data_IF_326779675921
#
_entry.id   IF_326779675921
#
_cell.length_a   1.000
_cell.length_b   1.000
_cell.length_c   1.000
_cell.angle_alpha   90.00
_cell.angle_beta   90.00
_cell.angle_gamma   90.00
#
_symmetry.space_group_name_H-M   'P 1'
#
loop_
_entity.id
_entity.type
_entity.pdbx_description
1 polymer ?
#
# COMPACT_ATOMS: atom_id res chain seq x y z
N UNK A 1 -25.64 6.76 -15.11
CA UNK A 1 -24.92 6.65 -16.64
C UNK A 1 -23.28 6.55 -15.88
N UNK A 2 -23.22 5.44 -15.73
CA UNK A 2 -21.41 4.50 -15.09
C UNK A 2 -20.27 5.61 -15.98
N UNK A 3 -19.34 5.95 -15.55
CA UNK A 3 -18.20 6.52 -16.59
C UNK A 3 -17.74 5.58 -17.67
N UNK A 4 -17.64 4.03 -17.43
CA UNK A 4 -17.24 3.06 -18.36
C UNK A 4 -18.05 3.14 -19.70
N UNK A 5 -19.78 3.12 -19.34
CA UNK A 5 -20.69 2.95 -20.59
C UNK A 5 -20.57 4.27 -21.70
N UNK A 6 -20.31 5.83 -20.27
CA UNK A 6 -20.53 7.13 -21.07
C UNK A 6 -19.00 7.16 -22.00
N UNK A 7 -18.10 6.77 -21.38
CA UNK A 7 -16.90 7.28 -22.26
C UNK A 7 -16.38 6.16 -23.89
N UNK A 8 -17.26 4.85 -23.69
CA UNK A 8 -17.66 3.92 -24.60
C UNK A 8 -18.70 4.61 -25.82
N UNK A 9 -19.94 4.84 -25.27
CA UNK A 9 -20.38 5.78 -26.15
C UNK A 9 -20.17 6.89 -26.73
N UNK A 10 -19.40 7.46 -26.08
CA UNK A 10 -18.53 9.10 -26.75
C UNK A 10 -17.73 8.69 -27.81
N UNK A 11 -17.04 7.68 -27.41
CA UNK A 11 -15.85 7.04 -28.57
C UNK A 11 -16.70 6.53 -29.63
N UNK A 12 -17.80 5.89 -29.81
CA UNK A 12 -18.63 4.91 -30.78
C UNK A 12 -19.34 6.13 -31.80
N UNK A 13 -19.28 7.40 -31.44
CA UNK A 13 -20.25 8.25 -31.84
C UNK A 13 -18.82 9.51 -32.25
N UNK A 14 -17.90 8.84 -32.20
CA UNK A 14 -16.62 9.30 -32.89
C UNK A 14 -15.77 10.55 -32.52
N UNK A 15 -16.35 10.65 -30.57
CA UNK A 15 -15.72 11.19 -29.93
C UNK A 15 -14.19 10.87 -29.94
N UNK A 16 -13.03 12.07 -30.02
CA UNK A 16 -11.71 11.80 -29.78
C UNK A 16 -11.46 11.67 -28.20
N UNK A 17 -10.60 10.93 -28.25
CA UNK A 17 -10.20 10.78 -26.57
C UNK A 17 -9.78 11.90 -25.83
N UNK A 18 -9.10 13.01 -26.38
CA UNK A 18 -8.74 14.14 -25.08
C UNK A 18 -10.29 15.03 -25.12
N UNK A 19 -11.46 14.89 -26.21
CA UNK A 19 -12.38 15.68 -25.57
C UNK A 19 -13.34 14.85 -24.58
N UNK A 20 -13.47 13.81 -24.85
CA UNK A 20 -13.77 12.81 -23.50
C UNK A 20 -13.02 12.96 -22.11
N UNK A 21 -12.30 12.55 -22.39
CA UNK A 21 -11.47 13.65 -21.25
C UNK A 21 -11.18 15.05 -20.61
N UNK A 22 -11.86 16.02 -21.72
CA UNK A 22 -12.01 17.13 -21.38
C UNK A 22 -13.30 17.39 -20.46
N UNK A 23 -14.43 16.51 -21.21
CA UNK A 23 -15.37 16.81 -20.60
C UNK A 23 -15.72 15.70 -19.38
N UNK A 24 -15.01 14.79 -18.63
CA UNK A 24 -14.44 13.98 -17.89
C UNK A 24 -14.68 14.57 -16.44
N UNK A 25 -12.89 15.52 -16.67
CA UNK A 25 -12.60 16.16 -15.80
C UNK A 25 -13.99 17.17 -15.41
N UNK A 26 -14.37 18.00 -15.89
CA UNK A 26 -15.59 18.54 -15.76
C UNK A 26 -17.17 17.69 -15.09
N UNK A 27 -16.89 16.76 -15.60
CA UNK A 27 -17.97 15.76 -14.74
C UNK A 27 -18.10 15.23 -13.33
N UNK A 28 -18.69 14.90 -12.85
CA UNK A 28 -19.32 14.74 -11.57
C UNK A 28 -18.24 13.35 -11.09
N UNK A 29 -17.75 13.86 -9.67
CA UNK A 29 -16.35 12.77 -9.01
C UNK A 29 -17.46 11.05 -8.04
N UNK A 30 -17.70 10.07 -8.72
CA UNK A 30 -18.47 8.75 -8.36
C UNK A 30 -18.02 8.67 -6.68
N UNK A 31 -16.83 8.32 -6.35
CA UNK A 31 -16.71 7.51 -5.37
C UNK A 31 -16.48 9.05 -4.06
N UNK A 32 -17.10 10.36 -4.04
CA UNK A 32 -16.76 11.47 -3.22
C UNK A 32 -18.32 11.31 -2.18
N UNK A 33 -18.18 10.48 -1.29
CA UNK A 33 -19.52 10.65 -0.48
C UNK A 33 -18.99 11.85 1.05
N UNK A 34 -19.40 12.87 1.32
CA UNK A 34 -19.31 14.38 2.07
C UNK A 34 -18.72 15.18 1.34
N UNK A 35 -19.53 16.18 0.33
CA UNK A 35 -18.86 16.76 0.32
C UNK A 35 -18.48 18.17 1.15
N UNK A 36 -18.62 18.12 2.25
CA UNK A 36 -17.60 19.10 2.87
C UNK A 36 -16.63 18.41 3.40
N UNK A 37 -15.99 17.01 3.58
CA UNK A 37 -14.76 16.67 3.92
C UNK A 37 -13.97 16.61 2.91
N UNK A 38 -14.23 16.40 1.63
CA UNK A 38 -13.39 16.97 0.26
C UNK A 38 -13.19 18.29 0.09
N UNK A 39 -14.18 19.35 0.58
CA UNK A 39 -13.51 20.49 0.31
C UNK A 39 -12.25 21.07 1.03
N UNK A 40 -12.72 20.33 2.62
CA UNK A 40 -11.95 20.89 3.14
C UNK A 40 -9.79 19.95 2.56
N UNK A 41 -10.43 18.82 2.52
CA UNK A 41 -8.96 18.28 1.88
C UNK A 41 -8.45 19.11 0.63
N UNK A 42 -9.30 19.68 -0.53
CA UNK A 42 -8.56 20.42 -1.47
C UNK A 42 -8.08 21.79 -0.91
N UNK A 43 -8.64 22.28 -0.28
CA UNK A 43 -8.31 23.44 1.01
C UNK A 43 -6.96 22.80 1.44
N UNK A 44 -6.75 21.95 2.03
CA UNK A 44 -5.77 21.82 2.68
C UNK A 44 -4.77 21.36 1.99
N UNK A 45 -4.56 20.50 0.74
CA UNK A 45 -3.90 20.51 -0.67
C UNK A 45 -3.24 21.65 -1.20
N UNK A 46 -4.41 22.30 -0.96
CA UNK A 46 -4.09 23.66 -1.87
C UNK A 46 -3.29 24.52 -1.34
N UNK A 47 -3.50 24.87 0.34
CA UNK A 47 -2.66 25.28 1.30
C UNK A 47 -0.81 24.87 1.45
N UNK A 48 -0.94 23.63 1.59
CA UNK A 48 0.15 22.67 1.52
C UNK A 48 1.44 23.19 0.31
N UNK A 49 0.48 23.11 -1.00
CA UNK A 49 1.31 23.35 -2.35
C UNK A 49 1.15 24.72 -2.91
N UNK A 50 0.63 25.41 -2.13
CA UNK A 50 0.47 27.13 -2.35
C UNK A 50 -0.15 27.13 -3.59
N UNK A 51 -1.39 26.01 -4.14
CA UNK A 51 -1.74 26.42 -5.76
C UNK A 51 -3.18 26.80 -4.87
N UNK A 52 -3.53 27.32 -5.80
CA UNK A 52 -5.42 27.95 -5.75
C UNK A 52 -5.96 26.50 -6.05
N UNK A 53 -7.58 26.57 -5.36
CA UNK A 53 -8.30 25.28 -4.98
C UNK A 53 -8.92 24.93 -6.54
N UNK A 54 -9.11 25.93 -6.89
CA UNK A 54 -9.49 25.51 -8.76
C UNK A 54 -8.71 24.97 -9.29
N UNK A 55 -7.10 24.79 -9.17
CA UNK A 55 -5.96 24.56 -9.98
C UNK A 55 -6.09 22.70 -9.54
N UNK A 56 -6.63 22.10 -8.52
CA UNK A 56 -7.12 20.99 -8.19
C UNK A 56 -7.96 20.23 -8.70
N UNK A 57 -8.00 19.01 -9.65
CA UNK A 57 -8.84 18.36 -10.25
C UNK A 57 -8.59 16.82 -9.47
N UNK A 58 -9.46 16.06 -9.12
CA UNK A 58 -9.76 15.21 -8.43
C UNK A 58 -9.62 14.04 -10.13
N UNK A 59 -8.52 13.00 -9.90
CA UNK A 59 -8.51 12.52 -11.11
C UNK A 59 -8.46 11.06 -10.68
N UNK A 60 -8.21 10.08 -12.25
CA UNK A 60 -8.24 8.32 -11.20
C UNK A 60 -9.18 8.22 -11.15
N UNK A 61 -9.04 6.67 -10.63
CA UNK A 61 -9.86 5.76 -10.41
C UNK A 61 -11.96 6.21 -9.48
N UNK A 62 -11.10 7.05 -8.41
CA UNK A 62 -12.21 8.05 -7.56
C UNK A 62 -12.85 8.90 -8.30
N UNK A 63 -12.47 9.11 -9.38
CA UNK A 63 -13.47 10.32 -10.63
C UNK A 63 -14.59 9.25 -11.15
N UNK A 64 -13.93 7.99 -11.46
CA UNK A 64 -14.64 7.16 -12.77
C UNK A 64 -15.43 5.98 -12.27
N UNK A 65 -15.08 5.80 -10.97
CA UNK A 65 -15.67 4.93 -10.06
C UNK A 65 -14.93 3.45 -10.36
N UNK A 66 -13.99 3.40 -11.43
CA UNK A 66 -13.51 2.57 -11.54
C UNK A 66 -11.63 2.54 -12.17
N UNK A 67 -11.04 2.00 -12.01
CA UNK A 67 -9.51 1.87 -13.27
C UNK A 67 -9.75 2.01 -14.55
N UNK A 68 -9.33 3.48 -14.96
CA UNK A 68 -8.75 3.06 -16.20
C UNK A 68 -7.95 2.25 -16.90
N UNK A 69 -6.87 1.51 -16.20
CA UNK A 69 -5.72 0.78 -16.79
C UNK A 69 -6.56 -0.55 -16.85
N UNK A 70 -7.25 -1.30 -16.18
CA UNK A 70 -7.61 -2.53 -16.20
C UNK A 70 -9.02 -2.83 -15.69
N UNK A 71 -9.51 -1.85 -15.90
CA UNK A 71 -11.25 -1.90 -15.83
C UNK A 71 -11.61 -2.03 -14.63
N UNK A 72 -10.84 -2.39 -13.47
CA UNK A 72 -10.96 -2.64 -12.12
C UNK A 72 -12.03 -1.89 -11.47
N UNK A 73 -13.26 -2.19 -10.91
CA UNK A 73 -14.20 -1.79 -9.95
C UNK A 73 -12.99 -0.39 -8.81
N UNK A 74 -13.49 0.69 -8.36
CA UNK A 74 -12.93 1.49 -7.60
C UNK A 74 -13.57 0.66 -6.04
N UNK A 75 -12.34 0.99 -5.19
CA UNK A 75 -12.61 0.25 -4.10
C UNK A 75 -11.89 1.23 -2.83
N UNK A 76 -12.51 2.45 -2.31
CA UNK A 76 -11.75 2.99 -0.90
C UNK A 76 -10.47 2.41 -0.23
N UNK A 77 -11.31 1.10 0.15
CA UNK A 77 -9.77 0.72 1.37
C UNK A 77 -8.61 0.19 0.45
N UNK A 78 -8.53 0.23 -0.57
CA UNK A 78 -6.94 -0.17 -1.05
C UNK A 78 -6.49 0.97 -2.48
N UNK A 79 -7.52 2.03 -2.93
CA UNK A 79 -7.65 3.29 -3.49
C UNK A 79 -6.74 4.31 -3.00
N UNK A 80 -5.91 5.05 -4.42
CA UNK A 80 -5.10 6.22 -3.47
C UNK A 80 -6.59 7.21 -4.43
N UNK A 81 -6.36 8.70 -3.51
CA UNK A 81 -7.13 9.75 -4.19
C UNK A 81 -6.37 10.32 -4.86
N UNK A 82 -6.09 10.26 -6.35
CA UNK A 82 -5.60 10.48 -7.17
C UNK A 82 -5.98 12.91 -7.47
N UNK A 83 -5.02 13.40 -7.50
CA UNK A 83 -5.12 14.48 -7.61
C UNK A 83 -4.18 14.86 -8.99
N UNK A 84 -4.70 15.68 -9.47
CA UNK A 84 -4.22 16.30 -10.51
C UNK A 84 -4.11 18.02 -10.70
N UNK A 85 -3.13 18.58 -10.39
CA UNK A 85 -2.62 20.06 -10.31
C UNK A 85 -1.96 20.61 -10.99
N UNK A 86 -2.86 21.91 -12.10
CA UNK A 86 -2.51 22.58 -13.06
C UNK A 86 -1.83 23.96 -12.55
N UNK A 87 -0.96 24.37 -12.24
CA UNK A 87 0.27 25.14 -11.76
C UNK A 87 1.31 25.04 -12.32
N UNK A 88 1.72 26.57 -13.10
CA UNK A 88 3.20 26.47 -14.47
C UNK A 88 4.20 26.59 -13.19
N UNK A 89 4.35 27.31 -11.60
CA UNK A 89 5.19 27.33 -11.30
C UNK A 89 5.31 26.50 -9.99
N UNK A 90 4.29 25.87 -9.93
CA UNK A 90 4.99 24.51 -8.76
C UNK A 90 5.38 23.65 -9.88
N UNK A 91 5.05 23.24 -11.28
CA UNK A 91 5.60 22.48 -11.89
C UNK A 91 7.01 23.03 -12.14
N UNK A 92 7.46 24.30 -12.25
CA UNK A 92 8.53 24.91 -12.70
C UNK A 92 9.37 24.38 -11.97
N UNK A 93 9.08 24.31 -10.02
CA UNK A 93 9.69 24.42 -9.07
C UNK A 93 10.40 22.79 -9.03
N UNK A 94 9.58 21.83 -9.48
CA UNK A 94 9.86 20.58 -9.33
C UNK A 94 10.77 20.25 -10.30
N UNK A 95 11.86 20.72 -9.91
CA UNK A 95 13.04 20.26 -10.35
C UNK A 95 13.58 18.33 -10.57
N UNK A 96 12.78 17.82 -11.10
CA UNK A 96 12.71 16.35 -11.86
C UNK A 96 13.96 16.11 -12.38
N UNK A 97 15.52 15.21 -12.23
CA UNK A 97 16.21 14.72 -12.96
C UNK A 97 15.84 13.17 -13.29
N UNK A 98 16.18 13.09 -14.27
CA UNK A 98 16.19 13.95 -15.48
C UNK A 98 15.35 14.41 -15.71
N UNK A 99 15.49 16.11 -16.57
CA UNK A 99 13.80 16.78 -17.12
C UNK A 99 13.10 15.42 -18.00
N UNK A 100 11.75 15.38 -17.07
CA UNK A 100 11.21 14.76 -17.84
C UNK A 100 10.68 15.21 -19.18
N UNK A 101 9.96 14.39 -20.48
CA UNK A 101 9.69 15.62 -21.75
C UNK A 101 8.49 16.54 -21.54
N UNK A 102 8.57 17.34 -21.94
CA UNK A 102 7.56 18.52 -21.62
C UNK A 102 6.15 18.04 -21.77
N UNK A 103 5.06 18.43 -20.82
CA UNK A 103 4.36 18.12 -20.55
C UNK A 103 4.11 17.08 -19.66
N UNK A 104 4.66 15.97 -19.22
CA UNK A 104 5.05 15.07 -18.51
C UNK A 104 4.79 15.07 -17.19
N UNK A 105 3.87 14.47 -16.17
CA UNK A 105 3.36 15.26 -14.92
C UNK A 105 4.95 15.11 -13.79
N UNK A 106 5.01 15.44 -13.21
CA UNK A 106 5.98 16.41 -12.13
C UNK A 106 5.43 15.15 -10.97
N UNK A 107 5.68 14.98 -9.64
CA UNK A 107 5.46 14.46 -8.28
C UNK A 107 6.46 15.18 -7.07
N UNK A 108 5.31 16.39 -6.31
CA UNK A 108 5.61 16.99 -5.21
C UNK A 108 6.57 16.56 -4.36
N UNK A 109 6.00 15.30 -3.77
CA UNK A 109 6.69 14.47 -2.92
C UNK A 109 8.08 14.20 -3.29
N UNK A 110 8.28 13.98 -4.74
CA UNK A 110 9.61 13.21 -5.33
C UNK A 110 10.59 14.74 -5.83
N UNK A 111 9.87 15.65 -6.53
CA UNK A 111 10.33 16.57 -7.47
C UNK A 111 10.63 17.13 -7.23
N UNK A 112 10.24 18.00 -5.93
CA UNK A 112 10.63 19.40 -5.34
C UNK A 112 12.32 19.85 -4.15
N UNK A 113 12.35 21.15 -3.98
CA UNK A 113 13.65 20.44 -3.30
C UNK A 113 14.04 20.03 -1.97
N UNK A 114 14.61 19.41 -1.24
CA UNK A 114 14.57 18.30 -0.36
C UNK A 114 14.02 19.34 0.70
N UNK A 115 14.00 20.17 1.37
CA UNK A 115 13.54 20.89 2.53
C UNK A 115 11.95 20.88 1.85
N UNK A 116 11.79 21.46 1.14
CA UNK A 116 10.19 21.08 0.73
C UNK A 116 9.78 19.98 0.99
N UNK A 117 10.43 19.06 -0.08
CA UNK A 117 9.72 17.97 0.04
C UNK A 117 9.33 16.84 0.56
N UNK A 118 10.29 16.84 1.66
CA UNK A 118 10.19 16.53 3.83
C UNK A 118 8.82 17.06 4.10
N UNK A 119 8.59 18.66 4.00
CA UNK A 119 7.47 19.34 4.66
C UNK A 119 6.21 18.87 3.75
N UNK A 120 6.63 18.48 2.24
CA UNK A 120 5.08 18.11 1.88
C UNK A 120 4.77 16.75 1.96
N UNK A 121 5.56 16.04 2.08
CA UNK A 121 5.54 14.64 2.52
C UNK A 121 4.71 14.25 3.79
N UNK A 122 5.14 15.05 4.57
CA UNK A 122 4.57 15.32 6.11
C UNK A 122 3.44 15.34 5.98
N UNK A 123 2.89 16.99 5.39
CA UNK A 123 1.98 17.53 4.98
C UNK A 123 0.61 16.07 3.90
N UNK A 124 1.04 16.08 3.61
CA UNK A 124 0.09 14.72 2.55
C UNK A 124 -0.17 13.16 3.85
N UNK A 125 1.10 12.64 4.21
CA UNK A 125 0.64 12.20 5.31
C UNK A 125 -0.45 12.37 6.83
N UNK A 126 -0.50 13.70 6.67
CA UNK A 126 -1.32 13.99 8.04
C UNK A 126 -2.49 14.28 7.20
N UNK A 127 -2.77 14.31 5.97
CA UNK A 127 -4.01 14.71 5.06
C UNK A 127 -4.91 13.52 4.95
N UNK A 128 -3.61 12.47 4.66
CA UNK A 128 -4.35 10.93 4.02
C UNK A 128 -4.32 10.38 5.23
N UNK A 129 -4.21 10.37 6.59
CA UNK A 129 -5.01 10.21 7.61
C UNK A 129 -6.23 10.63 8.09
N UNK A 130 -6.65 11.99 7.67
CA UNK A 130 -7.93 12.37 7.47
C UNK A 130 -9.16 11.69 6.69
N UNK A 131 -8.85 11.03 5.61
CA UNK A 131 -9.34 10.56 5.10
C UNK A 131 -9.15 8.56 4.92
N UNK A 132 -8.25 8.10 5.93
CA UNK A 132 -8.14 6.83 5.76
C UNK A 132 -9.03 5.83 5.66
N UNK A 133 -10.16 6.25 5.66
CA UNK A 133 -11.23 5.98 5.88
C UNK A 133 -12.17 5.52 4.15
N UNK A 134 -11.43 6.52 3.63
CA UNK A 134 -12.08 6.66 2.28
C UNK A 134 -11.07 6.48 0.83
N UNK A 135 -9.83 6.48 1.67
CA UNK A 135 -8.58 5.78 0.90
C UNK A 135 -7.54 5.38 1.09
N UNK A 136 -6.62 5.20 0.52
CA UNK A 136 -5.45 4.42 0.76
C UNK A 136 -4.22 5.51 1.07
N UNK A 137 -4.43 6.23 -0.12
CA UNK A 137 -3.49 7.27 0.47
C UNK A 137 -4.09 8.71 -0.52
N UNK A 138 -3.27 9.93 -0.43
CA UNK A 138 -3.69 10.98 -1.02
C UNK A 138 -2.76 11.23 -1.90
N UNK A 139 -2.70 11.36 -3.20
CA UNK A 139 -1.62 11.24 -4.45
C UNK A 139 -1.57 12.73 -5.14
N UNK A 140 -0.29 13.30 -5.38
CA UNK A 140 -0.61 14.39 -6.38
C UNK A 140 0.23 14.30 -7.20
N UNK A 141 -0.06 14.52 -8.73
CA UNK A 141 0.88 15.10 -9.63
C UNK A 141 0.58 16.32 -10.58
N UNK A 142 1.63 17.26 -10.72
CA UNK A 142 1.56 18.61 -10.92
C UNK A 142 1.65 18.77 -12.91
N UNK A 143 0.85 19.26 -13.23
CA UNK A 143 0.94 20.15 -14.78
C UNK A 143 0.79 21.01 -15.03
N UNK A 144 2.07 21.86 -16.23
CA UNK A 144 1.93 23.14 -16.49
C UNK A 144 0.63 23.80 -17.24
N UNK A 145 0.47 22.98 -17.54
CA UNK A 145 -1.31 23.71 -18.16
C UNK A 145 -2.27 22.62 -18.42
N UNK A 146 -3.33 22.92 -18.55
CA UNK A 146 -4.62 22.14 -18.78
C UNK A 146 -4.56 21.18 -19.77
N UNK A 147 -4.04 21.61 -21.25
CA UNK A 147 -3.81 21.10 -22.19
C UNK A 147 -2.78 19.80 -22.23
N UNK A 148 -1.76 19.63 -21.30
CA UNK A 148 -1.00 18.43 -20.77
C UNK A 148 -2.02 17.39 -19.52
N UNK A 149 -2.90 17.95 -18.70
CA UNK A 149 -3.35 17.35 -18.55
C UNK A 149 -4.20 16.58 -18.89
N UNK A 150 -5.50 17.34 -19.79
CA UNK A 150 -5.78 16.52 -20.81
C UNK A 150 -5.75 15.45 -21.94
N UNK A 151 -4.18 15.30 -22.18
CA UNK A 151 -3.41 14.97 -22.75
C UNK A 151 -2.92 13.32 -22.03
N UNK A 152 -2.71 13.72 -20.63
CA UNK A 152 -2.52 12.87 -20.32
C UNK A 152 -3.36 11.76 -19.66
N UNK A 153 -4.87 12.19 -19.21
CA UNK A 153 -6.09 11.58 -19.17
C UNK A 153 -6.25 11.15 -20.54
N UNK A 154 -6.34 11.46 -21.54
CA UNK A 154 -6.55 11.12 -23.08
C UNK A 154 -5.54 9.62 -23.28
N UNK A 155 -4.41 9.89 -23.21
CA UNK A 155 -3.76 8.46 -23.23
C UNK A 155 -4.45 7.18 -22.49
N UNK A 156 -4.98 7.70 -21.12
CA UNK A 156 -5.13 6.43 -20.32
C UNK A 156 -6.45 5.83 -20.28
N UNK A 157 -7.60 7.13 -21.23
CA UNK A 157 -8.63 6.37 -21.95
C UNK A 157 -8.33 5.67 -22.71
N UNK A 158 -7.69 5.88 -23.63
CA UNK A 158 -7.24 5.39 -25.24
C UNK A 158 -6.95 3.51 -24.57
N UNK A 159 -5.79 3.67 -23.63
CA UNK A 159 -5.56 2.32 -22.91
C UNK A 159 -6.40 1.82 -22.52
N UNK A 160 -7.51 2.00 -21.75
CA UNK A 160 -8.97 1.63 -20.97
C UNK A 160 -9.44 1.00 -22.38
N UNK A 161 -10.21 1.95 -23.62
CA UNK A 161 -10.64 1.35 -24.70
C UNK A 161 -10.17 0.28 -25.69
N UNK A 162 -8.38 0.17 -25.34
CA UNK A 162 -7.59 -0.48 -26.40
C UNK A 162 -7.72 -1.75 -25.50
N UNK A 163 -8.14 -2.23 -24.05
CA UNK A 163 -8.23 -2.96 -23.72
C UNK A 163 -9.18 -3.74 -22.99
N UNK A 164 -10.67 -3.50 -24.03
CA UNK A 164 -11.73 -4.16 -23.50
C UNK A 164 -11.96 -5.22 -25.28
N UNK A 165 -10.88 -5.24 -25.83
CA UNK A 165 -10.89 -6.41 -26.52
C UNK A 165 -10.44 -7.71 -26.29
N UNK A 166 -9.73 -8.37 -25.09
CA UNK A 166 -9.65 -9.21 -24.17
C UNK A 166 -10.03 -9.39 -22.84
N UNK A 167 -11.24 -10.37 -22.65
CA UNK A 167 -12.02 -11.03 -21.64
C UNK A 167 -11.74 -12.52 -21.81
N UNK A 168 -11.04 -12.98 -20.38
CA UNK A 168 -11.57 -14.54 -20.41
C UNK A 168 -11.14 -14.69 -19.12
N UNK A 169 -11.58 -14.83 -17.67
CA UNK A 169 -11.64 -15.91 -17.16
C UNK A 169 -10.81 -17.06 -16.59
N UNK A 170 -10.60 -17.36 -15.12
CA UNK A 170 -10.95 -18.45 -14.66
C UNK A 170 -10.80 -18.77 -13.14
N UNK A 171 -11.63 -19.57 -12.62
CA UNK A 171 -11.41 -20.09 -11.03
C UNK A 171 -10.52 -20.85 -10.64
N UNK A 172 -10.33 -20.90 -9.59
CA UNK A 172 -10.22 -22.36 -8.20
C UNK A 172 -9.67 -22.58 -7.06
N UNK A 173 -10.32 -22.74 -6.06
CA UNK A 173 -9.84 -22.97 -4.59
C UNK A 173 -9.06 -24.36 -3.89
N UNK A 174 -8.24 -24.78 -3.56
CA UNK A 174 -8.57 -24.33 -1.93
C UNK A 174 -7.47 -24.42 -1.17
N UNK A 175 -7.28 -24.64 0.17
CA UNK A 175 -5.93 -24.88 1.22
C UNK A 175 -6.65 -25.89 2.27
N UNK A 176 -5.64 -26.55 2.85
CA UNK A 176 -5.80 -27.39 4.27
C UNK A 176 -5.11 -26.87 5.44
N UNK A 177 -5.85 -27.58 6.41
CA UNK A 177 -4.96 -26.32 7.77
C UNK A 177 -4.00 -27.99 8.26
N UNK A 178 -3.67 -27.56 9.29
CA UNK A 178 -2.49 -27.50 10.25
C UNK A 178 -3.18 -26.63 11.79
N UNK A 179 -2.77 -27.32 12.84
CA UNK A 179 -3.04 -26.62 14.31
C UNK A 179 -1.95 -26.82 15.45
N UNK A 180 -2.27 -26.35 16.48
CA UNK A 180 -1.59 -26.57 18.07
C UNK A 180 -0.65 -25.88 18.36
N UNK A 181 -0.38 -24.49 17.97
CA UNK A 181 0.86 -23.77 18.90
C UNK A 181 0.74 -22.40 19.87
N UNK A 182 0.03 -23.50 21.22
CA UNK A 182 -0.51 -21.67 21.98
C UNK A 182 -0.22 -21.58 23.30
N UNK A 183 0.51 -22.59 24.12
CA UNK A 183 1.21 -22.88 25.49
C UNK A 183 2.27 -22.33 25.53
N UNK A 184 3.41 -22.75 24.91
CA UNK A 184 4.52 -22.61 24.92
C UNK A 184 4.96 -21.30 24.73
N UNK A 185 4.67 -20.93 24.07
CA UNK A 185 5.32 -19.16 22.96
C UNK A 185 5.07 -17.96 24.21
N UNK A 186 3.96 -18.10 25.00
CA UNK A 186 4.29 -17.14 25.90
C UNK A 186 5.95 -17.37 26.94
N UNK A 187 5.93 -18.83 27.16
CA UNK A 187 7.32 -18.65 27.87
C UNK A 187 8.41 -18.31 27.21
N UNK A 188 8.18 -18.27 26.07
CA UNK A 188 9.55 -18.44 25.02
C UNK A 188 9.95 -16.54 25.01
N UNK A 189 8.49 -16.05 24.80
CA UNK A 189 8.64 -14.55 25.21
C UNK A 189 9.50 -13.90 26.35
N UNK A 190 8.68 -14.44 27.54
CA UNK A 190 9.31 -14.16 28.94
C UNK A 190 10.98 -14.65 28.41
N UNK A 191 11.41 -15.31 28.25
CA UNK A 191 12.46 -15.54 28.28
C UNK A 191 13.33 -14.99 27.27
N UNK A 192 12.69 -13.77 26.63
CA UNK A 192 13.75 -12.91 25.81
C UNK A 192 13.56 -13.27 23.93
N UNK A 193 12.49 -14.41 24.09
CA UNK A 193 12.62 -14.35 22.13
C UNK A 193 13.72 -14.98 21.90
N UNK A 194 14.59 -15.57 22.26
CA UNK A 194 16.12 -16.00 21.80
C UNK A 194 15.97 -16.17 20.29
N UNK A 195 17.09 -16.39 20.02
CA UNK A 195 17.27 -16.42 18.34
C UNK A 195 17.96 -17.69 17.95
N UNK A 196 18.39 -18.26 18.83
CA UNK A 196 18.83 -20.36 19.27
C UNK A 196 18.37 -20.55 20.15
N UNK A 197 17.79 -21.47 20.19
CA UNK A 197 17.46 -21.96 21.66
C UNK A 197 18.37 -23.00 22.03
N UNK A 198 19.93 -23.20 21.24
CA UNK A 198 21.14 -24.24 21.56
C UNK A 198 22.02 -23.31 20.51
N UNK A 199 23.55 -23.59 20.99
CA UNK A 199 24.74 -22.71 20.25
C UNK A 199 24.64 -23.65 18.90
N UNK A 200 25.39 -22.23 17.78
CA UNK A 200 25.01 -22.57 16.36
C UNK A 200 25.50 -23.86 15.89
N UNK A 201 26.93 -24.44 16.67
CA UNK A 201 27.27 -25.81 15.96
C UNK A 201 26.05 -26.94 16.24
N UNK A 202 24.68 -26.79 16.94
CA UNK A 202 23.63 -27.49 17.37
C UNK A 202 22.36 -27.24 16.81
N UNK A 203 22.55 -26.34 15.90
CA UNK A 203 21.32 -25.98 15.37
C UNK A 203 20.85 -26.53 14.56
N UNK A 204 19.67 -26.52 14.31
CA UNK A 204 18.87 -27.32 13.27
C UNK A 204 17.32 -26.66 12.64
N UNK A 205 17.28 -26.47 11.51
CA UNK A 205 16.00 -26.18 11.13
C UNK A 205 14.69 -26.52 12.08
N UNK A 206 14.69 -27.09 13.08
CA UNK A 206 13.76 -27.61 14.16
C UNK A 206 13.98 -26.88 15.50
N UNK A 207 15.23 -25.81 15.79
CA UNK A 207 15.26 -25.06 16.86
C UNK A 207 15.96 -23.99 16.49
N UNK A 208 16.53 -23.60 15.37
CA UNK A 208 17.25 -22.14 14.73
C UNK A 208 16.37 -21.50 13.81
N UNK A 209 14.68 -22.00 13.68
CA UNK A 209 14.30 -20.99 12.92
C UNK A 209 13.27 -19.99 13.61
N UNK A 210 12.66 -19.31 12.89
CA UNK A 210 11.81 -18.12 13.44
C UNK A 210 10.25 -19.23 14.56
N UNK A 211 10.40 -18.67 15.47
CA UNK A 211 9.11 -18.79 16.54
C UNK A 211 8.50 -19.19 15.71
N UNK A 212 7.07 -20.03 15.68
CA UNK A 212 5.74 -20.01 15.07
C UNK A 212 4.73 -20.15 16.30
N UNK A 213 4.36 -19.49 15.67
CA UNK A 213 2.67 -18.71 16.41
C UNK A 213 1.42 -18.27 15.88
N UNK A 214 0.02 -18.09 16.28
CA UNK A 214 -1.33 -17.82 15.72
C UNK A 214 -1.03 -16.69 15.82
N UNK A 215 -2.15 -15.78 15.49
CA UNK A 215 -2.52 -14.39 15.68
C UNK A 215 -2.77 -13.92 16.69
N UNK A 216 -3.46 -15.46 17.69
CA UNK A 216 -3.72 -14.68 19.22
C UNK A 216 -3.21 -14.89 19.95
N UNK A 217 -1.84 -16.01 20.16
CA UNK A 217 -1.39 -16.55 20.77
C UNK A 217 -0.04 -14.68 20.90
N UNK A 218 0.07 -14.39 19.63
CA UNK A 218 1.46 -13.39 19.27
C UNK A 218 0.30 -12.02 19.80
N UNK A 219 -0.95 -11.92 19.56
CA UNK A 219 -1.54 -11.10 20.68
C UNK A 219 -1.30 -10.71 21.86
N UNK A 220 -1.82 -12.03 22.36
CA UNK A 220 -1.41 -12.38 23.76
C UNK A 220 0.23 -12.04 24.16
N UNK A 221 0.76 -12.49 23.42
CA UNK A 221 2.59 -11.68 24.12
C UNK A 221 2.89 -10.95 23.43
N UNK A 222 2.49 -10.35 22.70
CA UNK A 222 3.40 -9.08 22.57
C UNK A 222 2.02 -7.72 22.90
N UNK A 223 0.82 -7.99 22.90
CA UNK A 223 0.07 -6.93 23.46
C UNK A 223 -0.09 -6.15 25.11
N UNK A 224 1.11 -5.94 25.34
CA UNK A 224 1.54 -5.67 27.37
C UNK A 224 0.96 -4.26 27.59
N UNK A 225 0.83 -3.33 26.29
CA UNK A 225 0.84 -1.55 26.61
C UNK A 225 -0.06 -1.57 25.30
N UNK A 226 -1.21 0.01 25.76
CA UNK A 226 -2.10 0.39 24.95
C UNK A 226 -1.14 0.78 23.60
N UNK A 227 0.21 1.35 23.26
CA UNK A 227 0.83 1.37 22.01
C UNK A 227 0.44 0.25 21.08
N UNK A 228 1.23 -0.72 21.81
CA UNK A 228 1.47 -2.71 21.37
C UNK A 228 0.17 -2.66 20.68
N UNK A 229 -0.93 -2.50 21.71
CA UNK A 229 -2.49 -2.96 21.39
C UNK A 229 -3.29 -2.14 20.40
N UNK A 230 -2.55 -0.57 20.19
CA UNK A 230 -2.98 -0.41 19.05
C UNK A 230 -2.61 -0.67 17.70
N UNK A 231 -0.97 -1.18 17.50
CA UNK A 231 -0.57 -1.33 16.50
C UNK A 231 -0.86 -3.11 16.04
N UNK A 232 -1.76 -3.05 17.18
CA UNK A 232 -1.91 -4.94 16.55
C UNK A 232 -2.88 -4.67 16.69
N UNK A 233 -3.69 -4.00 16.62
CA UNK A 233 -5.25 -3.70 15.85
C UNK A 233 -4.81 -3.09 14.68
N UNK A 234 -4.10 -2.29 14.00
CA UNK A 234 -3.78 -1.67 13.08
C UNK A 234 -3.44 -2.92 11.81
N UNK A 235 -2.37 -3.84 12.49
CA UNK A 235 -2.15 -5.13 11.28
C UNK A 235 -3.08 -6.09 11.42
N UNK A 236 -4.34 -5.93 12.42
CA UNK A 236 -5.35 -6.92 12.16
C UNK A 236 -6.32 -6.32 10.73
N UNK A 237 -6.63 -5.02 11.31
CA UNK A 237 -6.86 -4.26 9.74
C UNK A 237 -6.61 -4.29 8.36
N UNK A 238 -4.71 -4.41 8.83
CA UNK A 238 -4.03 -4.33 7.42
C UNK A 238 -4.02 -5.96 7.18
N UNK A 239 -3.95 -6.78 7.93
CA UNK A 239 -4.77 -8.07 7.36
C UNK A 239 -6.01 -8.42 6.58
N UNK A 240 -6.96 -7.58 6.87
CA UNK A 240 -8.09 -7.35 6.43
C UNK A 240 -8.45 -6.74 5.13
N UNK A 241 -7.33 -5.91 4.98
CA UNK A 241 -7.46 -5.18 3.86
C UNK A 241 -6.68 -5.88 2.42
N UNK A 242 -5.61 -6.96 2.75
CA UNK A 242 -4.74 -7.54 2.13
C UNK A 242 -5.39 -8.71 2.22
N UNK A 243 -6.10 -9.06 2.74
CA UNK A 243 -7.54 -10.83 2.11
C UNK A 243 -8.38 -10.34 1.34
N UNK A 244 -8.57 -9.08 0.72
CA UNK A 244 -9.19 -8.26 -0.48
C UNK A 244 -8.51 -8.79 -1.69
N UNK A 245 -7.42 -8.71 -1.67
CA UNK A 245 -6.22 -8.57 -3.18
C UNK A 245 -5.47 -9.95 -2.87
N UNK A 246 -5.10 -10.51 -1.80
CA UNK A 246 -4.32 -11.74 -1.46
C UNK A 246 -4.33 -12.96 -0.54
N UNK A 247 -3.78 -13.84 -1.01
CA UNK A 247 -3.92 -15.03 0.22
C UNK A 247 -2.98 -14.95 0.90
N UNK A 248 -3.16 -14.65 2.27
CA UNK A 248 -1.69 -14.69 2.91
C UNK A 248 -1.50 -16.12 3.61
N UNK A 249 -0.37 -16.82 2.92
CA UNK A 249 -0.17 -18.15 3.87
C UNK A 249 0.52 -17.84 5.39
N UNK A 250 1.60 -17.04 5.77
CA UNK A 250 1.99 -16.83 6.59
C UNK A 250 2.94 -15.26 6.89
N UNK A 251 3.32 -14.91 7.88
CA UNK A 251 3.92 -13.51 8.65
C UNK A 251 5.28 -13.71 8.97
N UNK A 252 6.79 -13.67 8.82
CA UNK A 252 7.61 -13.31 9.30
C UNK A 252 7.85 -12.00 9.84
N UNK A 253 8.01 -12.05 11.27
CA UNK A 253 7.45 -10.56 12.02
C UNK A 253 9.21 -10.50 12.86
N UNK A 254 9.76 -9.07 12.63
CA UNK A 254 10.74 -8.49 13.29
C UNK A 254 10.98 -7.60 13.69
N UNK A 255 11.99 -7.13 14.22
CA UNK A 255 12.52 -5.26 14.19
C UNK A 255 12.36 -4.74 15.50
N UNK A 256 11.46 -4.24 16.07
CA UNK A 256 12.00 -3.35 17.22
C UNK A 256 10.69 -4.22 17.86
N UNK A 257 9.80 -4.73 17.40
CA UNK A 257 8.22 -4.63 17.94
C UNK A 257 8.43 -5.93 18.78
N UNK A 258 9.06 -6.65 18.05
CA UNK A 258 9.30 -7.99 18.58
C UNK A 258 10.47 -8.43 20.45
N UNK A 259 10.94 -7.08 20.12
CA UNK A 259 12.00 -6.85 21.64
C UNK A 259 11.04 -7.04 22.60
N UNK A 260 11.08 -7.84 23.65
CA UNK A 260 10.32 -7.89 24.83
C UNK A 260 10.62 -6.39 25.90
N UNK A 261 12.13 -5.92 25.92
CA UNK A 261 12.72 -5.05 26.64
C UNK A 261 11.88 -4.07 26.12
N UNK A 262 11.83 -3.38 24.61
CA UNK A 262 11.51 -2.24 24.03
C UNK A 262 10.29 -1.94 24.61
N UNK A 263 9.68 -1.33 25.80
CA UNK A 263 8.15 -0.94 26.03
C UNK A 263 7.70 0.16 25.20
N UNK A 264 8.30 0.57 24.04
CA UNK A 264 7.60 1.64 23.03
C UNK A 264 8.50 1.42 21.22
N UNK A 265 7.82 -0.01 20.86
CA UNK A 265 8.40 0.24 19.54
C UNK A 265 7.76 1.17 18.43
N UNK A 266 8.80 1.84 17.77
CA UNK A 266 8.37 2.75 16.62
C UNK A 266 7.54 2.01 15.43
N UNK A 267 7.39 0.98 15.28
CA UNK A 267 6.78 0.39 13.78
C UNK A 267 6.89 -0.87 14.04
N UNK A 268 5.82 -1.64 13.08
CA UNK A 268 6.18 -3.32 13.37
C UNK A 268 6.72 -3.54 11.74
N UNK A 269 7.61 -4.06 11.80
CA UNK A 269 8.20 -4.41 10.71
C UNK A 269 7.80 -5.93 10.36
N UNK A 270 7.07 -6.37 9.37
CA UNK A 270 6.71 -7.65 8.69
C UNK A 270 6.91 -8.03 6.97
N UNK A 271 6.87 -9.53 6.73
CA UNK A 271 7.34 -9.94 5.70
C UNK A 271 6.08 -11.00 5.17
N UNK A 272 5.03 -10.35 4.43
CA UNK A 272 3.88 -11.47 4.58
C UNK A 272 4.10 -12.27 3.11
N UNK A 273 4.28 -13.70 3.22
CA UNK A 273 4.31 -14.57 2.97
C UNK A 273 2.71 -14.95 1.96
N UNK A 274 2.59 -14.49 0.35
CA UNK A 274 1.16 -14.14 0.19
C UNK A 274 1.20 -15.30 -1.06
N UNK A 275 0.18 -15.89 -1.88
CA UNK A 275 -0.38 -15.92 -3.38
C UNK A 275 -1.42 -15.02 -3.86
N UNK A 276 -1.37 -14.72 -5.55
CA UNK A 276 -2.22 -14.44 -5.63
C UNK A 276 -3.43 -14.81 -5.76
N UNK A 277 -4.46 -13.88 -5.78
CA UNK A 277 -5.97 -14.98 -5.93
C UNK A 277 -6.57 -14.56 -7.78
N UNK A 278 -6.94 -15.67 -7.86
CA UNK A 278 -7.18 -15.94 -9.22
C UNK A 278 -8.26 -15.09 -9.27
N UNK A 279 -9.00 -15.00 -8.67
CA UNK A 279 -10.47 -13.92 -8.60
C UNK A 279 -10.07 -12.29 -8.80
N UNK A 280 -9.32 -12.18 -8.24
CA UNK A 280 -8.49 -10.46 -8.39
C UNK A 280 -8.16 -10.29 -10.03
N UNK A 281 -9.05 -9.48 -10.28
CA UNK A 281 -8.62 -9.30 -12.16
C UNK A 281 -7.41 -7.94 -12.36
N UNK A 282 -6.85 -7.53 -11.27
CA UNK A 282 -5.93 -6.58 -10.97
C UNK A 282 -4.85 -7.22 -10.97
N UNK A 283 -3.50 -6.42 -11.35
CA UNK A 283 -2.02 -6.79 -10.98
C UNK A 283 -1.79 -6.83 -9.39
N UNK A 284 -2.01 -7.66 -8.44
CA UNK A 284 -1.59 -7.46 -7.28
C UNK A 284 -0.29 -6.84 -6.71
N UNK A 285 0.75 -6.96 -7.56
CA UNK A 285 1.68 -5.65 -6.99
C UNK A 285 1.83 -4.29 -7.28
N UNK A 286 0.65 -3.76 -7.81
CA UNK A 286 0.42 -2.48 -7.27
C UNK A 286 -0.43 -2.20 -6.43
N UNK A 287 -1.62 -3.15 -6.32
CA UNK A 287 -2.33 -2.92 -5.05
C UNK A 287 -1.94 -3.06 -3.20
N UNK A 288 -0.94 -4.09 -3.55
CA UNK A 288 0.07 -4.45 -2.30
C UNK A 288 1.37 -3.21 -2.32
N UNK A 289 1.78 -2.41 -3.44
CA UNK A 289 2.35 -1.28 -3.39
C UNK A 289 1.43 0.28 -2.66
N UNK A 290 0.07 0.22 -2.95
CA UNK A 290 -0.78 1.31 -2.31
C UNK A 290 -1.21 0.96 -0.79
N UNK A 291 -1.62 -0.59 -1.16
CA UNK A 291 -1.43 -0.70 0.88
C UNK A 291 -0.68 -1.04 1.44
N UNK A 292 0.77 -0.90 0.99
CA UNK A 292 2.48 -0.62 1.71
C UNK A 292 1.83 0.96 2.40
N UNK A 293 1.56 2.07 1.50
CA UNK A 293 2.06 3.12 1.73
C UNK A 293 0.94 3.44 3.08
N UNK A 294 -0.42 2.63 2.85
CA UNK A 294 -1.76 3.09 4.20
C UNK A 294 -1.18 2.17 4.94
N UNK A 295 -0.26 1.29 5.50
CA UNK A 295 -0.29 0.15 6.50
C UNK A 295 1.31 1.48 7.03
N UNK A 296 2.21 2.08 6.13
CA UNK A 296 2.97 2.78 6.98
C UNK A 296 2.49 3.89 7.18
N UNK A 297 1.77 4.39 7.29
CA UNK A 297 0.64 5.68 7.78
C UNK A 297 0.66 5.30 9.13
N UNK A 298 0.07 3.49 9.51
CA UNK A 298 -0.33 3.11 10.48
C UNK A 298 0.56 2.57 11.59
N UNK A 299 2.33 3.10 11.29
CA UNK A 299 3.05 2.58 11.94
C UNK A 299 3.34 0.80 11.56
N UNK A 300 2.94 0.29 10.04
CA UNK A 300 3.52 -0.66 9.76
C UNK A 300 4.71 -0.74 8.22
N UNK A 301 5.61 -1.23 8.48
CA UNK A 301 6.39 -1.82 7.24
C UNK A 301 6.15 -2.79 7.32
N UNK A 302 5.32 -3.20 6.59
CA UNK A 302 5.01 -4.45 5.33
C UNK A 302 5.41 -4.36 4.19
N UNK A 303 6.03 -5.85 4.18
CA UNK A 303 6.80 -6.09 2.53
C UNK A 303 6.24 -7.07 2.43
N UNK A 304 6.51 -7.78 0.83
CA UNK A 304 5.67 -8.86 0.59
C UNK A 304 6.80 -9.93 -0.15
N UNK A 305 6.09 -11.12 -0.48
CA UNK A 305 7.23 -12.18 -0.68
C UNK A 305 6.24 -13.21 -1.52
N UNK A 306 6.00 -13.05 -2.64
CA UNK A 306 4.81 -14.08 -3.66
C UNK A 306 5.68 -15.82 -3.48
N UNK A 307 4.96 -16.51 -3.16
CA UNK A 307 5.18 -17.82 -2.50
C UNK A 307 4.04 -18.51 -4.07
N UNK A 308 3.65 -18.34 -4.92
CA UNK A 308 3.49 -18.72 -6.16
C UNK A 308 4.28 -18.27 -7.14
N UNK A 309 5.41 -17.64 -7.34
CA UNK A 309 6.42 -16.97 -8.20
C UNK A 309 7.20 -18.49 -8.29
N UNK A 310 8.60 -18.50 -8.96
CA UNK A 310 9.61 -18.97 -9.00
C UNK A 310 10.16 -19.12 -7.86
N UNK A 311 10.71 -20.26 -7.22
CA UNK A 311 11.24 -20.62 -6.27
C UNK A 311 12.44 -19.68 -5.84
N UNK A 312 13.62 -19.49 -6.71
CA UNK A 312 14.71 -18.71 -6.65
C UNK A 312 14.15 -17.28 -6.72
N UNK A 313 13.20 -16.78 -6.50
CA UNK A 313 12.45 -15.34 -6.06
C UNK A 313 11.99 -15.22 -4.58
N UNK A 314 11.33 -16.82 -4.33
CA UNK A 314 11.25 -16.74 -2.80
C UNK A 314 12.30 -17.10 -2.29
N UNK A 315 13.47 -17.75 -2.49
CA UNK A 315 14.59 -18.13 -1.44
C UNK A 315 15.40 -16.74 -1.95
N UNK A 316 15.31 -15.44 -2.75
CA UNK A 316 16.29 -14.42 -2.47
C UNK A 316 15.42 -13.47 -1.73
N UNK A 317 13.96 -13.76 -1.99
CA UNK A 317 13.51 -12.28 -1.13
C UNK A 317 13.82 -12.85 0.50
N UNK A 318 13.17 -13.76 0.77
CA UNK A 318 13.19 -14.57 1.98
C UNK A 318 14.59 -14.25 2.69
N UNK A 319 15.63 -15.00 2.10
CA UNK A 319 17.11 -14.50 2.21
C UNK A 319 17.50 -12.57 2.77
N UNK A 320 17.03 -12.52 1.73
CA UNK A 320 17.12 -10.83 1.59
C UNK A 320 16.54 -9.92 3.27
N UNK A 321 15.29 -10.41 3.07
CA UNK A 321 14.69 -10.11 4.65
C UNK A 321 15.20 -10.75 5.77
N UNK A 322 15.25 -11.76 5.84
CA UNK A 322 16.08 -12.37 6.98
C UNK A 322 17.33 -11.65 7.31
N UNK A 323 18.16 -11.78 6.26
CA UNK A 323 19.18 -11.14 6.31
C UNK A 323 19.11 -9.36 7.23
N UNK A 324 18.43 -8.89 6.66
CA UNK A 324 17.45 -7.16 7.17
C UNK A 324 17.21 -7.26 8.36
N UNK A 325 16.42 -7.91 8.70
CA UNK A 325 16.07 -8.24 10.23
C UNK A 325 17.38 -8.63 11.23
N UNK A 326 17.90 -9.63 10.64
CA UNK A 326 19.19 -9.84 11.30
C UNK A 326 20.73 -9.02 11.18
N UNK A 327 20.42 -8.15 11.00
CA UNK A 327 21.55 -6.90 10.32
C UNK A 327 21.89 -5.75 11.49
N UNK A 328 22.69 -5.40 11.81
CA UNK A 328 22.93 -4.23 12.74
C UNK A 328 22.72 -2.86 12.01
N UNK A 329 22.22 -2.03 12.80
CA UNK A 329 22.36 -0.54 12.02
C UNK A 329 23.76 0.01 13.00
N UNK A 330 24.48 0.70 12.34
CA UNK A 330 25.90 1.38 13.06
C UNK A 330 24.81 1.85 14.11
N UNK A 331 25.69 2.04 14.86
CA UNK A 331 25.42 3.02 16.94
C UNK A 331 23.94 2.42 17.58
N UNK A 332 23.00 1.23 17.05
CA UNK A 332 22.33 0.64 17.83
C UNK A 332 23.08 -0.95 18.37
N UNK A 333 22.37 -0.96 19.88
CA UNK A 333 22.67 -2.05 20.93
C UNK A 333 22.91 -3.20 19.87
N UNK A 334 23.00 -4.31 20.78
CA UNK A 334 22.80 -5.97 20.07
C UNK A 334 21.49 -6.39 20.05
N UNK A 335 20.73 -6.61 19.08
CA UNK A 335 19.26 -7.10 18.87
C UNK A 335 19.58 -8.34 19.40
N UNK A 336 19.78 -8.63 20.18
CA UNK A 336 19.63 -10.59 20.65
C UNK A 336 18.40 -11.40 20.71
N UNK A 337 16.86 -10.81 20.39
CA UNK A 337 16.05 -11.37 19.86
C UNK A 337 16.13 -11.98 18.67
N UNK A 338 15.03 -12.94 18.54
CA UNK A 338 14.36 -14.09 17.37
C UNK A 338 13.09 -13.70 16.52
N UNK A 339 13.07 -14.22 15.37
CA UNK A 339 12.16 -13.95 14.44
C UNK A 339 11.04 -14.80 14.61
N UNK A 340 9.75 -13.71 14.59
CA UNK A 340 8.27 -14.60 14.57
C UNK A 340 7.92 -15.29 13.41
N UNK A 341 7.00 -16.31 13.02
CA UNK A 341 6.16 -16.61 12.27
C UNK A 341 4.98 -16.64 12.58
N UNK A 342 4.64 -16.05 12.12
CA UNK A 342 2.67 -15.98 12.29
C UNK A 342 2.00 -16.68 11.37
N UNK A 343 1.38 -17.81 11.51
CA UNK A 343 0.47 -18.34 10.74
C UNK A 343 -0.96 -18.35 10.76
N UNK A 344 -1.60 -18.43 10.08
CA UNK A 344 -2.62 -18.37 10.13
C UNK A 344 -3.59 -19.22 10.71
N UNK A 345 -4.53 -18.37 11.75
CA UNK A 345 -4.94 -19.25 12.71
C UNK A 345 -6.03 -19.95 12.08
N UNK A 346 -6.91 -21.03 12.34
CA UNK A 346 -7.98 -21.66 12.03
C UNK A 346 -9.02 -20.54 12.03
N UNK A 347 -9.48 -20.28 10.84
CA UNK A 347 -10.69 -19.46 10.75
C UNK A 347 -10.90 -18.85 9.32
N UNK A 348 -9.83 -18.12 8.62
CA UNK A 348 -9.79 -17.50 7.35
C UNK A 348 -9.46 -17.97 6.17
N UNK A 349 -10.30 -18.92 5.67
CA UNK A 349 -10.33 -19.39 4.22
C UNK A 349 -11.11 -18.38 3.42
#
# INVERSE_FOLDING_TARGET
>A
MEYGEWIRKEHDRGGNAEGIAQAALRGPILSFEGSNRTAALLEDVAAVLRVPPGAIHVVGSARFGFCLRDGARFSPAYSDLDLAIVDNDLYARCEAAPKPALGEPRFPERDLPIPERVSVRKAFDAISRTVKDCYAYVSAAVFPDHASLVRAQAGRIRAYLGITAQEAASQHTSAAPIGALDANFQRIVDAGLPRYSLPIAESSPGNASPWMVDNAAFQRAFGGNALRKERLAALQQAFDDLAQVVDVQCSLVGGSFVDVANAAPNDLDIVVFYRARSEVRFEPGRALQRLTRKFLLEHIDMRFVPCDAEPWLLVKLTSYFTMLYQSRRPGTEDRNHGLVLLVAGPGRS
#
